data_IF_796997310449
#
_entry.id   IF_796997310449
#
_cell.length_a   1.000
_cell.length_b   1.000
_cell.length_c   1.000
_cell.angle_alpha   90.00
_cell.angle_beta   90.00
_cell.angle_gamma   90.00
#
_symmetry.space_group_name_H-M   'P 1'
#
loop_
_entity.id
_entity.type
_entity.pdbx_description
1 polymer ?
#
# COMPACT_ATOMS: atom_id res chain seq x y z
N UNK A 1 -31.11 15.85 -25.55
CA UNK A 1 -30.23 15.39 -26.31
C UNK A 1 -29.23 15.08 -24.88
N UNK A 2 -29.01 13.70 -24.77
CA UNK A 2 -27.87 13.34 -23.94
C UNK A 2 -26.44 13.77 -24.27
N UNK A 3 -26.20 14.73 -23.52
CA UNK A 3 -24.74 15.09 -23.59
C UNK A 3 -23.69 14.21 -23.36
N UNK A 4 -23.09 13.24 -24.25
CA UNK A 4 -21.90 12.66 -24.14
C UNK A 4 -20.88 13.49 -23.72
N UNK A 5 -19.99 12.97 -22.92
CA UNK A 5 -19.19 14.07 -22.78
C UNK A 5 -18.07 13.69 -23.27
N UNK A 6 -17.44 15.21 -24.63
CA UNK A 6 -16.57 15.23 -24.95
C UNK A 6 -15.65 14.36 -24.74
N UNK A 7 -14.74 13.18 -25.73
CA UNK A 7 -13.65 12.68 -25.57
C UNK A 7 -12.44 13.53 -25.71
N UNK A 8 -12.56 15.13 -25.14
CA UNK A 8 -11.33 15.93 -25.47
C UNK A 8 -10.35 15.07 -24.99
N UNK A 9 -9.63 15.02 -25.96
CA UNK A 9 -7.94 14.81 -26.09
C UNK A 9 -6.59 14.94 -25.28
N UNK A 10 -7.23 14.15 -23.80
CA UNK A 10 -6.99 13.69 -22.71
C UNK A 10 -5.66 12.90 -23.00
N UNK A 11 -4.50 12.87 -23.59
CA UNK A 11 -3.67 11.76 -24.22
C UNK A 11 -3.44 10.90 -22.18
N UNK A 12 -3.45 9.93 -22.31
CA UNK A 12 -3.83 9.07 -21.16
C UNK A 12 -2.59 9.19 -20.31
N UNK A 13 -2.73 9.34 -19.33
CA UNK A 13 -2.01 9.59 -18.45
C UNK A 13 -0.56 8.45 -18.23
N UNK A 14 0.71 8.79 -18.49
CA UNK A 14 1.87 7.90 -18.03
C UNK A 14 1.43 6.98 -16.81
N UNK A 15 1.70 5.95 -16.85
CA UNK A 15 1.21 4.58 -15.54
C UNK A 15 1.96 5.50 -14.46
N UNK A 16 2.96 5.95 -13.97
CA UNK A 16 3.59 6.46 -13.20
C UNK A 16 3.18 7.53 -12.65
N UNK A 17 2.34 8.31 -13.41
CA UNK A 17 1.56 9.83 -12.83
C UNK A 17 -0.31 8.84 -12.37
N UNK A 18 -0.27 7.99 -12.83
CA UNK A 18 -1.42 7.43 -12.83
C UNK A 18 -1.38 6.99 -11.11
N UNK A 19 0.06 5.87 -10.92
CA UNK A 19 0.03 5.07 -9.93
C UNK A 19 0.42 6.39 -8.91
N UNK A 20 1.01 7.44 -8.55
CA UNK A 20 1.03 8.47 -7.86
C UNK A 20 -0.71 9.09 -7.16
N UNK A 21 -1.08 9.00 -8.32
CA UNK A 21 -2.83 9.99 -7.77
C UNK A 21 -3.54 8.90 -7.06
N UNK A 22 -3.43 7.32 -7.61
CA UNK A 22 -3.71 5.92 -6.30
C UNK A 22 -2.94 6.26 -5.27
N UNK A 23 -1.95 6.58 -5.20
CA UNK A 23 -1.21 6.05 -4.24
C UNK A 23 -1.56 7.61 -3.40
N UNK A 24 -1.87 8.54 -3.58
CA UNK A 24 -2.36 9.84 -2.13
C UNK A 24 -4.01 9.51 -2.07
N UNK A 25 -4.81 9.12 -3.24
CA UNK A 25 -6.30 8.60 -2.76
C UNK A 25 -5.86 7.32 -1.99
N UNK A 26 -5.46 6.27 -1.93
CA UNK A 26 -5.11 5.48 -0.95
C UNK A 26 -4.00 5.44 -0.39
N UNK A 27 -3.45 6.55 0.64
CA UNK A 27 -2.14 5.77 1.16
C UNK A 27 -1.79 4.61 2.24
N UNK A 28 -3.15 4.34 2.94
CA UNK A 28 -3.07 2.99 3.38
C UNK A 28 -2.67 2.02 2.48
N UNK A 29 -3.23 1.42 1.34
CA UNK A 29 -2.56 0.34 0.29
C UNK A 29 -1.47 0.79 -0.19
N UNK A 30 -0.53 1.79 -0.06
CA UNK A 30 0.51 2.28 -0.40
C UNK A 30 1.35 1.59 0.20
N UNK A 31 1.02 2.09 1.91
CA UNK A 31 1.34 2.00 3.05
C UNK A 31 1.70 0.25 3.55
N UNK A 32 0.93 -0.31 2.97
CA UNK A 32 0.83 -1.85 3.57
C UNK A 32 1.33 -2.75 2.00
N UNK A 33 1.29 -2.22 0.89
CA UNK A 33 2.27 -2.45 -0.46
C UNK A 33 3.89 -2.51 0.23
N UNK A 34 3.89 -1.19 0.44
CA UNK A 34 5.64 -0.98 0.34
C UNK A 34 6.44 -1.35 2.01
N UNK A 35 5.55 -2.52 2.84
CA UNK A 35 6.13 -2.79 4.09
C UNK A 35 6.83 -4.28 3.94
N UNK A 36 8.15 -4.10 3.29
CA UNK A 36 8.68 -5.22 2.75
C UNK A 36 10.04 -5.75 4.31
N UNK A 37 9.68 -5.26 5.30
CA UNK A 37 10.10 -5.97 6.64
C UNK A 37 8.68 -6.04 7.59
N UNK A 38 9.18 -7.09 8.42
CA UNK A 38 7.91 -6.84 9.92
C UNK A 38 8.23 -5.94 10.73
N UNK A 39 9.57 -5.44 11.04
CA UNK A 39 9.54 -3.72 11.60
C UNK A 39 8.66 -2.60 11.37
N UNK A 40 8.64 -2.94 9.80
CA UNK A 40 8.22 -1.37 9.27
C UNK A 40 6.24 -1.74 9.03
N UNK A 41 6.20 -3.38 9.47
CA UNK A 41 4.59 -3.33 9.40
C UNK A 41 4.00 -3.21 11.06
N UNK A 42 5.28 -3.10 11.68
CA UNK A 42 4.57 -3.07 13.00
C UNK A 42 4.85 -1.66 13.72
N UNK A 43 5.88 -0.88 12.81
CA UNK A 43 5.92 0.49 13.45
C UNK A 43 5.08 1.35 13.83
N UNK A 44 3.77 1.48 12.71
CA UNK A 44 2.62 2.07 12.79
C UNK A 44 1.80 1.53 14.78
N UNK A 45 2.54 1.06 15.21
CA UNK A 45 1.41 0.41 16.07
C UNK A 45 2.07 1.24 17.63
N UNK A 46 1.27 1.37 18.72
CA UNK A 46 1.62 2.04 19.76
C UNK A 46 3.01 0.84 20.60
N UNK A 47 3.80 1.81 21.52
CA UNK A 47 4.64 0.77 22.02
C UNK A 47 3.67 -0.26 23.05
N UNK A 48 2.63 0.14 23.84
CA UNK A 48 2.02 -0.76 24.17
C UNK A 48 1.21 -2.03 23.61
N UNK A 49 0.94 -1.74 22.38
CA UNK A 49 0.03 -2.91 21.34
C UNK A 49 1.40 -3.74 20.95
N UNK A 50 2.91 -3.21 20.61
CA UNK A 50 4.08 -3.73 20.09
C UNK A 50 4.63 -4.71 21.43
N UNK A 51 4.59 -4.36 22.10
CA UNK A 51 4.70 -5.29 23.26
C UNK A 51 4.14 -6.74 23.39
N UNK A 52 2.25 -6.60 22.94
CA UNK A 52 1.73 -7.90 22.81
C UNK A 52 1.79 -8.68 21.60
N UNK A 53 3.09 -8.10 20.58
CA UNK A 53 2.82 -9.13 19.84
C UNK A 53 4.15 -10.28 20.21
N UNK A 54 4.09 -11.45 19.35
CA UNK A 54 4.62 -12.20 19.53
C UNK A 54 6.12 -11.47 19.27
N UNK A 55 7.41 -12.42 19.94
CA UNK A 55 8.66 -11.84 19.47
C UNK A 55 8.86 -12.31 17.99
N UNK A 56 9.86 -11.16 17.28
CA UNK A 56 10.36 -11.15 16.43
C UNK A 56 11.02 -12.22 15.49
N UNK A 57 11.56 -13.28 16.05
CA UNK A 57 12.09 -14.42 15.81
C UNK A 57 10.45 -15.43 15.42
N UNK A 58 9.68 -15.19 15.75
CA UNK A 58 8.12 -15.79 15.74
C UNK A 58 7.62 -15.52 14.45
N UNK A 59 7.45 -13.82 14.28
CA UNK A 59 6.73 -13.37 13.29
C UNK A 59 7.53 -13.34 11.57
N UNK A 60 8.78 -13.94 12.15
CA UNK A 60 9.28 -14.17 10.88
C UNK A 60 8.85 -15.36 10.40
N UNK A 61 9.07 -16.36 11.43
CA UNK A 61 8.45 -17.71 11.24
C UNK A 61 7.48 -18.19 10.17
N UNK A 62 6.15 -17.31 10.35
CA UNK A 62 5.03 -17.28 9.49
C UNK A 62 5.41 -15.94 8.72
N UNK A 63 6.06 -15.64 7.69
CA UNK A 63 6.32 -14.52 7.21
C UNK A 63 4.82 -14.56 6.22
N UNK A 64 4.06 -13.60 6.22
CA UNK A 64 2.38 -13.63 5.24
C UNK A 64 3.48 -13.45 4.14
N UNK A 65 2.60 -14.49 3.22
CA UNK A 65 3.33 -14.65 2.06
C UNK A 65 4.22 -13.70 1.25
N UNK A 66 5.57 -13.49 1.41
CA UNK A 66 6.47 -12.78 0.29
C UNK A 66 6.71 -12.77 -0.73
N UNK A 67 5.08 -13.84 -1.60
CA UNK A 67 5.13 -13.80 -2.95
C UNK A 67 4.14 -12.84 -3.13
N UNK A 68 5.03 -11.77 -4.02
CA UNK A 68 4.15 -10.90 -4.90
C UNK A 68 3.59 -11.52 -5.74
N UNK A 69 2.12 -11.63 -6.33
CA UNK A 69 1.93 -11.98 -7.76
C UNK A 69 2.98 -11.53 -8.86
#
# INVERSE_FOLDING_TARGET
MDKSPSDDQSQPLPLTEQLKIVAKLEPARVRWNSCDSDGQRVAHLSSSLRKKLLPESERRRYPVSTQRP
#
